data_IF_963332770063
#
_entry.id   IF_963332770063
#
_cell.length_a   1.000
_cell.length_b   1.000
_cell.length_c   1.000
_cell.angle_alpha   90.00
_cell.angle_beta   90.00
_cell.angle_gamma   90.00
#
_symmetry.space_group_name_H-M   'P 1'
#
loop_
_entity.id
_entity.type
_entity.pdbx_description
1 polymer ?
#
# COMPACT_ATOMS: atom_id res chain seq x y z
N UNK A 1 10.57 -33.73 -18.83
CA UNK A 1 10.69 -32.48 -18.98
C UNK A 1 11.72 -32.01 -18.06
N UNK A 2 12.39 -31.07 -18.46
CA UNK A 2 13.92 -30.46 -17.62
C UNK A 2 13.08 -29.16 -16.97
N UNK A 3 13.37 -29.87 -15.50
CA UNK A 3 13.21 -29.30 -14.17
C UNK A 3 14.44 -27.31 -14.32
N UNK A 4 13.41 -26.62 -14.85
CA UNK A 4 14.04 -24.94 -15.27
C UNK A 4 14.41 -25.25 -13.88
N UNK A 5 15.48 -24.65 -13.61
CA UNK A 5 16.05 -23.79 -12.18
C UNK A 5 15.37 -22.32 -11.41
N UNK A 6 14.40 -22.03 -12.41
CA UNK A 6 12.99 -20.55 -11.99
C UNK A 6 12.57 -21.69 -11.08
N UNK A 7 11.90 -22.77 -11.40
CA UNK A 7 10.81 -23.51 -10.73
C UNK A 7 11.65 -24.16 -9.13
N UNK A 8 13.13 -24.37 -8.85
CA UNK A 8 13.49 -24.58 -7.13
C UNK A 8 13.11 -23.23 -6.40
N UNK A 9 13.99 -22.18 -7.05
CA UNK A 9 13.82 -20.64 -6.29
C UNK A 9 12.89 -20.41 -5.95
N UNK A 10 11.64 -20.64 -7.12
CA UNK A 10 10.48 -20.58 -6.58
C UNK A 10 9.88 -20.93 -5.96
N UNK A 11 10.21 -22.00 -5.36
CA UNK A 11 9.32 -23.04 -4.59
C UNK A 11 9.92 -23.06 -3.01
N UNK A 12 11.99 -22.47 -3.13
CA UNK A 12 12.10 -22.36 -1.77
C UNK A 12 11.54 -21.03 -1.27
N UNK A 13 11.39 -20.01 -2.00
CA UNK A 13 10.79 -18.54 -1.66
C UNK A 13 9.00 -18.53 -1.11
N UNK A 14 8.57 -19.66 -1.93
CA UNK A 14 7.05 -20.11 -1.51
C UNK A 14 6.90 -20.85 -0.27
N UNK A 15 8.28 -21.52 -0.14
CA UNK A 15 8.46 -22.39 1.22
C UNK A 15 8.45 -21.67 2.59
N UNK A 16 8.98 -20.51 2.19
CA UNK A 16 9.43 -19.06 3.07
C UNK A 16 8.37 -18.60 4.07
N UNK A 17 7.90 -18.02 2.72
CA UNK A 17 6.81 -17.52 2.79
C UNK A 17 5.27 -17.95 3.57
N UNK A 18 4.94 -19.97 3.40
CA UNK A 18 4.25 -20.17 3.84
C UNK A 18 4.51 -20.38 5.69
N UNK A 19 5.85 -21.03 5.92
CA UNK A 19 6.36 -21.19 7.25
C UNK A 19 6.01 -19.42 8.06
N UNK A 20 6.55 -18.88 7.55
CA UNK A 20 5.81 -17.46 8.33
C UNK A 20 4.43 -17.29 8.16
N UNK A 21 3.78 -17.69 7.14
CA UNK A 21 2.21 -17.78 7.84
C UNK A 21 1.67 -18.62 8.63
N UNK A 22 2.45 -20.21 8.54
CA UNK A 22 1.84 -21.04 9.95
C UNK A 22 2.79 -20.05 11.51
N UNK A 23 3.38 -19.90 11.10
CA UNK A 23 4.26 -18.59 12.76
C UNK A 23 3.07 -17.80 13.17
N UNK A 24 2.73 -16.97 11.98
CA UNK A 24 1.86 -16.15 12.42
C UNK A 24 0.51 -16.18 12.86
N UNK A 25 -0.09 -18.00 12.43
CA UNK A 25 -1.51 -18.32 13.18
C UNK A 25 -1.17 -18.69 14.56
N UNK A 26 0.13 -19.48 14.80
CA UNK A 26 0.63 -19.65 15.69
C UNK A 26 1.16 -19.18 16.69
N UNK A 27 1.45 -18.00 16.69
CA UNK A 27 2.03 -16.66 17.36
C UNK A 27 1.10 -15.70 18.37
N UNK A 28 1.01 -15.36 19.39
CA UNK A 28 0.25 -14.52 20.08
C UNK A 28 1.23 -13.46 19.73
N UNK A 29 1.39 -12.32 18.76
CA UNK A 29 2.08 -11.19 18.85
C UNK A 29 1.56 -10.33 19.77
N UNK A 30 2.62 -9.98 20.73
CA UNK A 30 2.55 -8.74 21.60
C UNK A 30 3.47 -7.39 21.33
N UNK A 31 3.71 -7.45 20.23
CA UNK A 31 4.52 -6.22 19.15
C UNK A 31 3.16 -5.01 19.07
N UNK A 32 2.95 -4.31 19.58
CA UNK A 32 2.29 -3.26 19.93
C UNK A 32 2.04 -2.52 18.05
N UNK A 33 3.01 -2.49 17.24
CA UNK A 33 3.26 -1.63 16.44
C UNK A 33 2.66 -2.89 15.19
N UNK A 34 2.41 -4.59 15.60
CA UNK A 34 2.21 -5.20 14.37
C UNK A 34 0.57 -5.30 14.65
N UNK A 35 0.11 -5.82 13.31
CA UNK A 35 -1.18 -6.04 13.13
C UNK A 35 -1.36 -6.85 11.97
N UNK A 36 -2.53 -7.33 11.95
CA UNK A 36 -3.24 -8.30 10.87
C UNK A 36 -4.23 -7.70 9.76
N UNK A 37 -3.44 -7.23 8.78
CA UNK A 37 -4.08 -7.24 7.66
C UNK A 37 -5.43 -7.41 7.00
N UNK A 38 -6.35 -7.54 6.69
CA UNK A 38 -7.87 -7.57 6.53
C UNK A 38 -6.96 -8.55 5.24
N UNK A 39 -8.23 -9.46 4.90
CA UNK A 39 -8.05 -10.15 3.48
C UNK A 39 -8.76 -9.11 2.56
N UNK A 40 -9.52 -8.29 2.25
CA UNK A 40 -9.83 -7.46 1.34
C UNK A 40 -8.60 -6.24 0.97
N UNK A 41 -8.31 -6.21 2.66
CA UNK A 41 -7.10 -4.76 2.00
C UNK A 41 -5.45 -5.75 1.52
N UNK A 42 -5.39 -6.74 1.92
CA UNK A 42 -4.69 -8.08 1.15
C UNK A 42 -5.21 -7.84 -0.22
N UNK A 43 -6.27 -8.43 -1.07
CA UNK A 43 -6.18 -8.51 -2.24
C UNK A 43 -5.93 -7.01 -2.73
N UNK A 44 -6.43 -5.81 -2.29
CA UNK A 44 -5.48 -4.74 -2.60
C UNK A 44 -4.81 -4.30 -3.37
N UNK A 45 -3.51 -4.60 -1.67
CA UNK A 45 -2.30 -4.29 -2.44
C UNK A 45 -1.76 -5.14 -3.50
N UNK A 46 -1.73 -6.49 -3.44
CA UNK A 46 -1.59 -7.52 -4.09
C UNK A 46 -2.43 -7.22 -5.86
N UNK A 47 -3.03 -6.18 -5.82
CA UNK A 47 -3.51 -5.71 -7.47
C UNK A 47 -2.74 -5.58 -8.05
N UNK A 48 -2.58 -5.59 -9.69
CA UNK A 48 -1.60 -5.36 -11.01
C UNK A 48 -1.84 -4.04 -10.67
N UNK A 49 -3.39 -3.45 -10.46
CA UNK A 49 -3.29 -1.17 -10.45
C UNK A 49 -2.00 -0.89 -9.95
N UNK A 50 -1.90 -1.35 -8.93
CA UNK A 50 -0.33 -0.97 -8.28
C UNK A 50 0.47 -0.91 -8.69
N UNK A 51 0.98 -1.81 -10.10
CA UNK A 51 2.55 -1.44 -10.50
C UNK A 51 2.75 -0.81 -12.19
N UNK A 52 1.98 0.61 -11.99
CA UNK A 52 1.83 1.46 -12.94
C UNK A 52 1.80 2.75 -12.52
N UNK A 53 3.28 3.01 -13.22
CA UNK A 53 3.68 4.98 -13.30
C UNK A 53 2.18 5.70 -13.65
N UNK A 54 1.97 6.40 -12.79
CA UNK A 54 0.77 8.11 -13.11
C UNK A 54 1.40 8.90 -12.60
N UNK A 55 1.71 10.10 -13.18
CA UNK A 55 1.61 11.41 -12.67
C UNK A 55 0.40 12.07 -11.79
N UNK A 56 0.03 12.15 -10.74
CA UNK A 56 -1.02 12.33 -9.93
C UNK A 56 -0.75 14.30 -10.45
N UNK A 57 -1.86 14.94 -11.04
CA UNK A 57 -1.96 16.18 -10.88
C UNK A 57 -3.26 16.29 -9.98
N UNK A 58 -3.47 17.34 -8.97
CA UNK A 58 -4.49 17.86 -8.54
C UNK A 58 -4.77 19.11 -8.93
N UNK A 59 -6.04 19.27 -9.58
CA UNK A 59 -6.77 19.87 -10.07
C UNK A 59 -8.46 20.44 -8.94
N UNK A 60 -8.70 21.26 -8.69
CA UNK A 60 -9.85 22.15 -7.77
C UNK A 60 -10.49 20.75 -6.70
N UNK A 61 -9.35 19.88 -5.86
CA UNK A 61 -9.48 19.58 -5.04
C UNK A 61 -9.55 17.48 -5.70
N UNK A 62 -9.49 17.40 -6.91
CA UNK A 62 -9.85 16.49 -7.16
C UNK A 62 -7.96 15.96 -8.08
N UNK A 63 -7.93 14.21 -7.84
CA UNK A 63 -6.86 13.77 -8.62
C UNK A 63 -7.25 13.54 -10.12
N UNK A 64 -6.74 14.59 -10.90
CA UNK A 64 -6.70 13.73 -12.57
C UNK A 64 -5.38 12.77 -12.89
N UNK A 65 -5.62 12.14 -13.02
CA UNK A 65 -4.81 10.66 -13.80
C UNK A 65 -5.37 10.46 -15.08
N UNK A 66 -4.77 10.60 -16.06
CA UNK A 66 -5.05 10.94 -17.53
C UNK A 66 -4.69 9.11 -17.90
N UNK A 67 -5.88 8.55 -18.25
CA UNK A 67 -5.99 6.53 -18.90
C UNK A 67 -6.67 6.53 -17.52
N UNK A 68 -6.46 6.63 -16.08
CA UNK A 68 -6.81 6.20 -14.88
C UNK A 68 -7.91 7.17 -13.83
N UNK A 69 -8.77 7.41 -14.98
CA UNK A 69 -9.81 8.37 -13.89
C UNK A 69 -10.40 7.69 -13.11
N UNK A 70 -10.76 6.98 -12.83
CA UNK A 70 -11.20 6.19 -11.83
C UNK A 70 -10.04 5.96 -10.59
N UNK A 71 -8.89 5.83 -10.59
CA UNK A 71 -7.89 5.74 -9.69
C UNK A 71 -7.72 6.95 -9.00
N UNK A 72 -7.51 7.80 -9.95
CA UNK A 72 -8.28 9.41 -9.31
C UNK A 72 -9.01 10.00 -8.52
N UNK A 73 -10.59 8.61 -8.81
CA UNK A 73 -11.20 9.22 -7.66
C UNK A 73 -11.54 8.35 -6.61
N UNK A 74 -11.14 7.45 -6.39
CA UNK A 74 -10.21 6.43 -5.50
C UNK A 74 -9.87 7.20 -4.73
N UNK A 75 -8.91 7.96 -5.25
CA UNK A 75 -7.90 8.83 -4.33
C UNK A 75 -8.51 10.19 -3.68
N UNK A 76 -9.15 11.02 -4.07
CA UNK A 76 -9.74 11.75 -4.17
C UNK A 76 -10.76 11.48 -2.84
N UNK A 77 -11.90 10.72 -2.88
CA UNK A 77 -12.82 10.06 -2.08
C UNK A 77 -12.01 9.16 -1.14
N UNK A 78 -10.57 8.79 -0.74
CA UNK A 78 -9.95 8.27 0.06
C UNK A 78 -9.67 9.75 1.06
N UNK A 79 -9.23 11.04 0.35
CA UNK A 79 -8.51 11.69 1.19
C UNK A 79 -9.91 12.34 1.94
N UNK A 80 -10.95 12.78 1.19
CA UNK A 80 -12.18 13.32 1.86
C UNK A 80 -12.61 12.33 3.19
N UNK A 81 -12.29 11.13 2.59
CA UNK A 81 -12.70 10.36 3.88
C UNK A 81 -11.97 10.12 5.16
N UNK A 82 -10.91 10.54 5.14
CA UNK A 82 -9.47 10.78 5.63
C UNK A 82 -9.50 12.04 6.22
N UNK A 83 -9.95 13.14 5.93
CA UNK A 83 -10.07 14.18 6.27
C UNK A 83 -11.31 14.16 7.44
N UNK A 84 -12.43 13.38 7.09
CA UNK A 84 -13.39 13.34 7.73
C UNK A 84 -13.27 12.36 8.97
N UNK A 85 -12.66 11.59 9.15
CA UNK A 85 -11.88 11.05 10.40
C UNK A 85 -11.28 11.44 11.23
N UNK A 86 -9.96 12.00 10.97
CA UNK A 86 -9.13 12.62 11.38
C UNK A 86 -9.87 14.68 11.91
N UNK A 87 -10.93 14.77 11.84
CA UNK A 87 -11.36 16.23 11.40
C UNK A 87 -10.43 16.88 11.41
N UNK A 88 -9.59 16.69 9.99
CA UNK A 88 -8.81 17.57 9.34
C UNK A 88 -9.11 18.06 8.07
N UNK A 89 -8.41 19.21 7.85
CA UNK A 89 -8.72 19.72 6.34
C UNK A 89 -7.62 19.52 5.18
N UNK A 90 -6.83 18.77 5.66
CA UNK A 90 -6.05 18.50 4.06
C UNK A 90 -5.42 16.99 4.91
N UNK A 91 -4.84 15.99 4.29
CA UNK A 91 -4.20 15.03 3.92
C UNK A 91 -3.22 14.25 3.14
N UNK A 92 -2.36 14.15 2.95
CA UNK A 92 -1.56 13.38 2.60
C UNK A 92 -1.43 11.86 2.70
N UNK A 93 -1.88 11.06 1.24
CA UNK A 93 -2.12 9.74 1.29
C UNK A 93 -1.15 8.86 0.50
N UNK A 94 -0.41 9.35 0.02
CA UNK A 94 0.86 9.15 -1.26
C UNK A 94 1.78 8.71 -0.13
N UNK A 95 2.41 8.85 0.64
CA UNK A 95 3.50 8.31 1.58
C UNK A 95 3.58 6.88 1.52
N UNK A 96 4.81 6.40 1.24
CA UNK A 96 5.47 5.10 1.39
C UNK A 96 5.70 4.29 2.59
N UNK A 97 5.78 5.09 3.35
CA UNK A 97 5.76 5.04 5.25
C UNK A 97 6.06 6.18 5.77
N UNK A 98 6.20 5.90 7.04
CA UNK A 98 6.25 6.77 8.27
C UNK A 98 7.35 8.14 7.80
N UNK A 99 8.63 7.26 7.68
CA UNK A 99 9.52 8.10 7.66
C UNK A 99 9.13 8.69 6.52
N UNK A 100 9.41 8.30 5.04
CA UNK A 100 8.97 9.43 3.94
C UNK A 100 8.14 10.21 4.06
N UNK A 101 6.86 10.21 4.97
CA UNK A 101 6.04 11.00 4.98
C UNK A 101 7.14 12.42 6.12
N UNK A 102 7.57 12.06 6.74
CA UNK A 102 8.14 12.67 7.57
C UNK A 102 9.13 13.73 6.97
N UNK A 103 9.98 13.00 5.97
CA UNK A 103 10.96 13.54 5.03
C UNK A 103 10.15 14.59 3.82
N UNK A 104 9.01 13.84 3.62
CA UNK A 104 7.97 15.46 2.81
C UNK A 104 7.89 16.25 3.85
N UNK A 105 7.47 16.27 4.81
CA UNK A 105 7.16 17.03 5.90
C UNK A 105 8.44 18.09 6.11
N UNK A 106 9.63 17.50 6.31
CA UNK A 106 11.00 18.74 6.73
C UNK A 106 11.01 18.97 5.43
N UNK A 107 11.00 18.79 4.43
CA UNK A 107 11.54 19.49 2.97
C UNK A 107 10.40 20.43 2.77
N UNK A 108 9.37 20.45 3.12
CA UNK A 108 8.13 21.61 2.47
C UNK A 108 8.56 22.70 3.86
N UNK A 109 8.93 22.70 4.48
CA UNK A 109 8.99 23.14 5.89
C UNK A 109 10.60 24.23 5.69
N UNK A 110 11.21 24.03 4.80
CA UNK A 110 12.40 24.08 4.45
C UNK A 110 12.28 25.54 3.42
#
# INVERSE_FOLDING_TARGET
>A
MPISDKTIKGNKLLNMVFKEFQKEKETISLIPSENIMSDLATKMYCSKSNNRYVIPIKIEDKFFMPGRESLGNIITLLEEKLCSIYKTKYTIVKSLSGLHQMDIIMSAMR
#
